data_IF_554234217324
#
_entry.id   IF_554234217324
#
_cell.length_a   1.000
_cell.length_b   1.000
_cell.length_c   1.000
_cell.angle_alpha   90.00
_cell.angle_beta   90.00
_cell.angle_gamma   90.00
#
_symmetry.space_group_name_H-M   'P 1'
#
loop_
_entity.id
_entity.type
_entity.pdbx_description
1 polymer ?
#
# COMPACT_ATOMS: atom_id res chain seq x y z
N UNK A 1 16.22 -6.17 -21.56
CA UNK A 1 15.90 -7.48 -21.21
C UNK A 1 14.76 -8.08 -20.78
N UNK A 2 13.73 -8.65 -21.16
CA UNK A 2 12.86 -9.54 -20.37
C UNK A 2 12.79 -10.53 -19.15
N UNK A 3 12.32 -10.16 -18.45
CA UNK A 3 12.39 -11.35 -17.00
C UNK A 3 11.63 -12.88 -17.33
N UNK A 4 12.31 -13.27 -16.83
CA UNK A 4 11.79 -14.98 -17.12
C UNK A 4 10.33 -14.50 -16.39
N UNK A 5 8.95 -14.89 -16.60
CA UNK A 5 7.84 -14.80 -16.33
C UNK A 5 7.59 -16.21 -15.23
N UNK A 6 7.08 -16.59 -14.64
CA UNK A 6 6.29 -17.49 -13.12
C UNK A 6 5.10 -17.16 -13.50
N UNK A 7 4.73 -18.91 -13.37
CA UNK A 7 2.91 -18.91 -13.51
C UNK A 7 1.99 -17.82 -12.64
N UNK A 8 2.47 -17.26 -11.40
CA UNK A 8 1.86 -16.51 -10.63
C UNK A 8 1.84 -14.90 -11.42
N UNK A 9 2.53 -15.00 -12.48
CA UNK A 9 2.38 -13.63 -13.02
C UNK A 9 0.68 -13.55 -13.99
N UNK A 10 0.66 -14.52 -14.54
CA UNK A 10 -0.90 -14.27 -15.17
C UNK A 10 -2.16 -14.30 -14.40
N UNK A 11 -2.04 -14.96 -12.98
CA UNK A 11 -2.85 -15.00 -12.17
C UNK A 11 -2.62 -13.45 -11.38
N UNK A 12 -1.80 -13.15 -11.44
CA UNK A 12 -1.63 -11.55 -11.07
C UNK A 12 -2.18 -10.65 -12.11
N UNK A 13 -1.73 -10.53 -13.80
CA UNK A 13 -2.41 -10.05 -14.69
C UNK A 13 -3.87 -10.28 -15.16
N UNK A 14 -4.22 -11.89 -15.20
CA UNK A 14 -4.95 -12.21 -15.89
C UNK A 14 -6.44 -12.46 -15.24
N UNK A 15 -6.00 -12.37 -13.75
CA UNK A 15 -6.79 -13.32 -12.61
C UNK A 15 -7.40 -11.66 -11.67
N UNK A 16 -6.65 -11.56 -10.80
CA UNK A 16 -6.20 -10.39 -9.53
C UNK A 16 -6.69 -9.38 -9.70
N UNK A 17 -5.45 -8.93 -10.79
CA UNK A 17 -5.74 -7.59 -11.16
C UNK A 17 -7.41 -6.94 -11.56
N UNK A 18 -7.10 -7.65 -12.73
CA UNK A 18 -8.83 -7.00 -13.68
C UNK A 18 -9.93 -7.36 -12.42
N UNK A 19 -10.37 -8.55 -11.92
CA UNK A 19 -11.13 -8.75 -10.77
C UNK A 19 -11.43 -7.38 -9.72
N UNK A 20 -10.40 -6.72 -9.01
CA UNK A 20 -9.47 -6.32 -8.14
C UNK A 20 -10.21 -4.47 -8.26
N UNK A 21 -9.47 -4.53 -9.83
CA UNK A 21 -10.11 -3.32 -10.58
C UNK A 21 -11.45 -3.27 -10.84
N UNK A 22 -12.37 -4.40 -11.00
CA UNK A 22 -13.54 -4.07 -10.63
C UNK A 22 -14.54 -3.98 -9.87
N UNK A 23 -13.88 -4.84 -8.68
CA UNK A 23 -14.22 -4.09 -7.44
C UNK A 23 -14.18 -2.92 -6.86
N UNK A 24 -12.63 -2.30 -7.57
CA UNK A 24 -12.46 -0.91 -7.08
C UNK A 24 -13.76 0.04 -7.58
N UNK A 25 -14.19 0.04 -9.01
CA UNK A 25 -14.34 0.40 -9.37
C UNK A 25 -15.99 0.83 -9.44
N UNK A 26 -16.73 -0.31 -9.18
CA UNK A 26 -18.12 -0.69 -9.50
C UNK A 26 -18.76 -0.55 -7.99
N UNK A 27 -17.91 -1.45 -6.85
CA UNK A 27 -18.44 -1.16 -5.49
C UNK A 27 -17.59 -0.74 -4.68
N UNK A 28 -16.32 -0.24 -4.24
CA UNK A 28 -15.68 0.28 -3.98
C UNK A 28 -16.01 2.14 -4.19
N UNK A 29 -16.18 2.29 -5.48
CA UNK A 29 -16.37 3.77 -5.75
C UNK A 29 -17.75 3.85 -6.63
N UNK A 30 -18.07 3.06 -6.61
CA UNK A 30 -19.84 2.44 -7.55
C UNK A 30 -20.25 1.88 -6.18
N UNK A 31 -21.54 1.97 -6.14
CA UNK A 31 -22.78 1.44 -5.14
C UNK A 31 -23.01 0.13 -5.20
N UNK A 32 -22.77 -0.42 -6.51
CA UNK A 32 -22.81 -2.08 -6.96
C UNK A 32 -22.12 -3.05 -5.32
N UNK A 33 -23.82 -4.08 -5.26
CA UNK A 33 -23.28 -4.99 -4.53
C UNK A 33 -21.67 -6.00 -4.29
N UNK A 34 -21.10 -6.17 -3.17
CA UNK A 34 -19.79 -6.75 -3.59
C UNK A 34 -20.57 -7.97 -3.92
N UNK A 35 -21.64 -8.86 -3.45
CA UNK A 35 -22.21 -9.94 -3.28
C UNK A 35 -23.40 -10.27 -4.14
N UNK A 36 -23.75 -9.03 -4.85
CA UNK A 36 -24.58 -8.91 -6.34
C UNK A 36 -24.66 -9.93 -7.12
N UNK A 37 -25.47 -10.07 -7.84
CA UNK A 37 -25.51 -10.97 -9.17
C UNK A 37 -24.13 -10.24 -10.10
N UNK A 38 -24.29 -9.36 -10.37
CA UNK A 38 -23.13 -8.71 -11.47
C UNK A 38 -21.42 -8.68 -10.72
N UNK A 39 -21.56 -8.68 -9.66
CA UNK A 39 -20.03 -8.83 -9.18
C UNK A 39 -19.51 -10.44 -9.39
N UNK A 40 -21.10 -11.10 -8.73
CA UNK A 40 -20.67 -13.16 -9.28
C UNK A 40 -20.35 -12.80 -10.63
N UNK A 41 -20.37 -12.21 -11.47
CA UNK A 41 -20.38 -12.39 -12.53
C UNK A 41 -18.88 -11.91 -13.28
N UNK A 42 -18.72 -10.89 -12.38
CA UNK A 42 -17.04 -10.37 -12.98
C UNK A 42 -16.09 -10.88 -12.54
N UNK A 43 -16.30 -10.77 -10.92
CA UNK A 43 -15.32 -11.36 -10.23
C UNK A 43 -15.64 -12.93 -9.30
N UNK A 44 -16.16 -13.59 -9.09
CA UNK A 44 -16.55 -15.15 -8.40
C UNK A 44 -15.66 -15.61 -7.69
N UNK A 45 -15.01 -14.98 -7.03
CA UNK A 45 -14.15 -15.23 -6.08
C UNK A 45 -14.25 -15.15 -4.64
N UNK A 46 -15.01 -15.73 -3.62
CA UNK A 46 -15.29 -15.72 -2.25
C UNK A 46 -14.32 -14.96 -1.48
N UNK A 47 -13.06 -14.50 -1.51
CA UNK A 47 -12.11 -13.97 -0.92
C UNK A 47 -12.02 -12.35 -1.40
N UNK A 48 -12.07 -12.59 -2.33
CA UNK A 48 -11.82 -11.06 -2.94
C UNK A 48 -13.04 -10.47 -2.35
N UNK A 49 -14.30 -10.74 -2.68
CA UNK A 49 -15.98 -10.33 -2.27
C UNK A 49 -16.22 -9.82 -1.52
N UNK A 50 -15.47 -11.03 -0.26
CA UNK A 50 -15.93 -10.87 1.02
C UNK A 50 -14.88 -9.91 1.86
N UNK A 51 -13.48 -9.99 1.81
CA UNK A 51 -12.36 -9.42 2.13
C UNK A 51 -11.95 -7.82 1.46
N UNK A 52 -12.31 -6.63 2.17
CA UNK A 52 -12.00 -5.40 1.92
C UNK A 52 -10.81 -5.03 0.99
N UNK A 53 -9.61 -6.10 1.60
CA UNK A 53 -8.37 -5.37 0.77
C UNK A 53 -7.67 -6.32 -0.46
N UNK A 54 -9.16 -6.96 -1.27
CA UNK A 54 -8.94 -7.41 -2.50
C UNK A 54 -9.52 -6.51 -2.81
N UNK A 55 -10.10 -5.68 -3.03
CA UNK A 55 -11.24 -4.88 -4.08
C UNK A 55 -10.06 -3.61 -4.58
N UNK A 56 -9.47 -3.41 -4.56
CA UNK A 56 -8.06 -2.05 -5.10
C UNK A 56 -7.11 -2.42 -5.85
N UNK A 57 -7.14 -1.47 -6.63
CA UNK A 57 -5.76 -1.80 -7.55
C UNK A 57 -5.12 -0.18 -7.63
N UNK A 58 -5.70 0.52 -6.81
CA UNK A 58 -5.22 2.00 -6.96
C UNK A 58 -4.65 2.54 -5.57
N UNK A 59 -3.42 2.77 -5.70
CA UNK A 59 -2.92 3.79 -4.02
C UNK A 59 -4.19 4.31 -3.69
N UNK A 60 -4.76 5.33 -4.48
CA UNK A 60 -5.59 6.28 -4.01
C UNK A 60 -6.50 5.73 -2.98
N UNK A 61 -7.33 3.98 -3.22
CA UNK A 61 -8.76 3.95 -2.80
C UNK A 61 -8.09 2.13 -1.81
N UNK A 62 -6.41 2.31 -2.00
CA UNK A 62 -6.14 0.99 -0.79
C UNK A 62 -6.65 2.24 0.68
N UNK A 63 -7.62 1.02 1.41
CA UNK A 63 -7.78 1.52 2.50
C UNK A 63 -6.82 1.87 3.35
N UNK A 64 -6.06 1.88 3.43
CA UNK A 64 -4.52 2.60 4.55
C UNK A 64 -4.50 3.97 3.96
N UNK A 65 -4.49 4.26 2.92
CA UNK A 65 -4.36 5.79 2.48
C UNK A 65 -5.84 6.56 2.43
N UNK A 66 -6.70 5.88 3.05
CA UNK A 66 -8.04 6.54 3.65
C UNK A 66 -7.70 7.64 4.62
N UNK A 67 -7.03 7.92 5.34
CA UNK A 67 -6.47 9.02 6.29
C UNK A 67 -6.28 9.71 4.88
N UNK A 68 -5.23 10.05 4.50
CA UNK A 68 -4.24 10.84 3.17
C UNK A 68 -5.51 11.42 2.54
N UNK A 69 -6.29 10.41 1.62
CA UNK A 69 -6.99 11.29 0.73
C UNK A 69 -7.74 11.63 1.68
N UNK A 70 -8.67 11.82 2.56
CA UNK A 70 -9.22 12.19 3.21
C UNK A 70 -8.65 14.14 4.30
N UNK A 71 -7.44 14.18 4.25
CA UNK A 71 -6.50 15.21 4.47
C UNK A 71 -6.36 15.91 3.66
N UNK A 72 -6.38 14.99 2.25
CA UNK A 72 -5.80 15.82 0.72
C UNK A 72 -7.45 16.62 0.09
N UNK A 73 -8.51 15.91 -0.07
CA UNK A 73 -9.54 15.93 -0.58
C UNK A 73 -11.11 16.29 0.28
N UNK A 74 -10.34 15.83 2.03
CA UNK A 74 -11.73 16.71 2.90
C UNK A 74 -12.97 15.75 2.66
N UNK A 75 -13.84 16.68 2.74
CA UNK A 75 -15.65 16.00 2.16
C UNK A 75 -15.54 15.71 0.40
N UNK A 76 -14.85 16.12 -0.25
CA UNK A 76 -14.77 15.60 -1.67
C UNK A 76 -14.36 15.04 -2.47
N UNK A 77 -13.80 13.83 -1.41
CA UNK A 77 -13.71 12.82 -1.74
C UNK A 77 -14.34 11.62 -1.96
N UNK A 78 -14.11 10.88 -3.44
CA UNK A 78 -15.45 10.19 -3.83
C UNK A 78 -15.92 9.08 -3.21
N UNK A 79 -15.42 8.32 -2.21
CA UNK A 79 -15.95 7.40 -1.07
C UNK A 79 -16.17 8.31 0.16
N UNK A 80 -16.09 9.60 0.26
CA UNK A 80 -16.51 10.34 1.67
C UNK A 80 -17.38 9.58 2.31
N UNK A 81 -18.83 9.49 1.38
CA UNK A 81 -20.15 9.05 1.88
C UNK A 81 -20.21 7.64 2.17
N UNK A 82 -19.11 6.75 2.06
CA UNK A 82 -18.26 5.29 2.13
C UNK A 82 -18.19 5.13 3.85
N UNK A 83 -17.48 6.46 4.68
CA UNK A 83 -16.59 6.24 5.94
C UNK A 83 -17.43 6.07 6.60
N UNK A 84 -17.07 5.88 8.19
CA UNK A 84 -17.44 5.50 9.37
C UNK A 84 -18.41 6.99 9.45
N UNK A 85 -19.32 6.86 10.16
CA UNK A 85 -19.89 8.39 10.92
C UNK A 85 -18.91 9.07 11.49
N UNK A 86 -18.60 8.68 12.19
CA UNK A 86 -17.81 9.26 13.44
C UNK A 86 -16.29 9.95 12.49
N UNK A 87 -15.86 9.25 11.39
CA UNK A 87 -14.86 9.73 10.41
C UNK A 87 -15.35 10.60 9.93
N UNK A 88 -16.66 10.60 8.78
CA UNK A 88 -17.10 11.81 8.16
C UNK A 88 -17.34 13.67 9.09
N UNK A 89 -17.81 12.99 10.28
CA UNK A 89 -18.64 14.16 11.14
C UNK A 89 -16.66 15.03 11.60
N UNK A 90 -15.45 14.08 11.54
CA UNK A 90 -13.89 14.52 12.11
C UNK A 90 -13.71 15.35 10.70
N UNK A 91 -13.90 14.81 9.64
CA UNK A 91 -13.86 15.49 8.07
C UNK A 91 -14.52 16.32 7.76
N UNK A 92 -15.26 16.93 8.17
CA UNK A 92 -16.03 18.24 8.49
C UNK A 92 -15.13 19.15 9.61
N UNK A 93 -14.58 19.10 9.92
CA UNK A 93 -14.11 20.16 10.99
C UNK A 93 -12.34 20.26 10.38
N UNK A 94 -11.95 19.35 9.11
CA UNK A 94 -10.28 19.84 9.18
C UNK A 94 -10.56 20.97 8.49
N UNK A 95 -9.12 21.46 8.70
CA UNK A 95 -8.70 23.22 8.21
C UNK A 95 -7.69 23.01 7.19
N UNK A 96 -7.61 21.63 6.54
CA UNK A 96 -6.05 21.22 5.52
C UNK A 96 -6.79 22.38 4.44
N UNK A 97 -7.39 23.20 4.01
CA UNK A 97 -6.98 24.52 3.39
C UNK A 97 -6.35 25.21 3.44
N UNK A 98 -6.04 25.61 4.86
CA UNK A 98 -4.50 26.65 5.71
C UNK A 98 -3.22 25.43 5.30
N UNK A 99 -3.37 24.72 5.39
CA UNK A 99 -1.76 24.01 4.88
C UNK A 99 -0.88 24.48 3.86
N UNK A 100 0.18 24.24 4.05
CA UNK A 100 1.55 24.41 3.16
C UNK A 100 1.63 22.74 2.86
N UNK A 101 2.45 22.57 2.00
CA UNK A 101 3.48 21.50 1.27
C UNK A 101 3.92 21.06 3.04
N UNK A 102 4.17 21.57 3.96
CA UNK A 102 4.93 21.15 5.30
C UNK A 102 4.43 20.14 6.18
N UNK A 103 2.94 20.57 6.41
CA UNK A 103 1.69 20.17 7.10
C UNK A 103 1.53 18.41 6.13
N UNK A 104 1.32 18.45 4.77
CA UNK A 104 1.12 17.37 4.23
C UNK A 104 2.18 16.05 4.01
N UNK A 105 3.78 16.77 4.21
CA UNK A 105 4.72 15.74 4.36
C UNK A 105 4.82 15.28 5.67
N UNK A 106 4.91 16.23 6.69
CA UNK A 106 4.73 15.72 8.10
C UNK A 106 3.59 14.54 8.30
N UNK A 107 2.26 14.88 7.32
CA UNK A 107 1.30 14.03 8.15
C UNK A 107 1.71 12.52 7.10
N UNK A 108 1.93 12.75 6.25
CA UNK A 108 2.54 11.58 5.69
C UNK A 108 3.62 10.68 5.98
N UNK A 109 4.60 11.03 6.42
CA UNK A 109 5.45 10.76 7.24
C UNK A 109 5.06 9.81 8.30
N UNK A 110 4.28 10.86 9.23
CA UNK A 110 3.40 10.75 10.21
C UNK A 110 2.67 8.94 10.66
N UNK A 111 2.03 9.13 9.51
CA UNK A 111 0.53 8.36 8.81
C UNK A 111 1.66 6.81 8.31
N UNK A 112 2.69 7.06 7.76
CA UNK A 112 3.42 5.88 7.37
C UNK A 112 4.16 5.00 8.59
N UNK A 113 4.39 6.12 9.48
CA UNK A 113 5.41 5.39 10.80
C UNK A 113 4.42 5.26 11.96
N UNK A 114 3.43 4.74 11.97
CA UNK A 114 2.42 5.00 13.10
C UNK A 114 1.94 3.66 12.40
N UNK A 115 2.16 2.70 10.86
CA UNK A 115 1.40 1.92 10.93
C UNK A 115 0.14 2.11 9.55
N UNK A 116 -0.02 3.50 9.23
CA UNK A 116 -1.33 3.75 8.01
C UNK A 116 -2.71 3.35 8.83
N UNK A 117 -2.88 2.94 9.94
CA UNK A 117 -4.35 3.08 10.59
C UNK A 117 -4.38 1.46 9.83
N UNK A 118 -3.44 0.36 9.71
CA UNK A 118 -3.70 -0.85 8.75
C UNK A 118 -4.44 -1.99 9.83
N UNK A 119 -5.96 -1.78 9.38
CA UNK A 119 -6.78 -2.88 10.32
C UNK A 119 -7.43 -3.41 8.64
N UNK A 120 -6.60 -4.35 8.11
CA UNK A 120 -7.93 -5.63 6.97
C UNK A 120 -9.01 -6.05 7.22
N UNK A 121 -9.84 -5.64 6.42
CA UNK A 121 -10.95 -6.67 7.11
C UNK A 121 -11.95 -6.08 8.11
N UNK A 122 -12.41 -4.96 8.53
CA UNK A 122 -13.26 -3.78 8.86
C UNK A 122 -13.22 -2.16 8.71
N UNK A 123 -14.66 -2.20 8.73
CA UNK A 123 -14.41 -0.47 7.92
C UNK A 123 -14.08 0.28 8.37
N UNK A 124 -13.11 0.43 9.48
CA UNK A 124 -12.14 0.78 10.15
C UNK A 124 -10.64 1.48 9.59
N UNK A 125 -10.84 0.36 8.32
CA UNK A 125 -9.40 0.41 7.57
C UNK A 125 -8.57 1.58 7.32
N UNK A 126 -7.65 1.88 7.52
CA UNK A 126 -6.87 3.39 7.66
C UNK A 126 -7.14 4.26 8.96
N UNK A 127 -8.15 3.94 9.53
CA UNK A 127 -8.32 5.34 10.87
C UNK A 127 -7.99 4.47 12.14
N UNK A 128 -7.73 2.53 12.02
CA UNK A 128 -7.66 1.95 13.69
C UNK A 128 -5.97 2.75 14.13
N UNK A 129 -6.34 3.03 15.05
CA UNK A 129 -5.79 3.54 16.15
C UNK A 129 -4.30 4.72 15.37
N UNK A 130 -5.06 5.19 14.53
CA UNK A 130 -4.51 6.40 13.92
C UNK A 130 -4.56 7.86 14.21
N UNK A 131 -3.50 8.24 15.03
CA UNK A 131 -3.80 9.42 15.43
C UNK A 131 -3.79 10.96 14.04
N UNK A 132 -3.20 10.43 13.33
CA UNK A 132 -2.82 11.46 11.80
C UNK A 132 -4.60 11.64 11.18
N UNK A 133 -5.41 10.90 11.92
CA UNK A 133 -6.82 11.00 11.28
C UNK A 133 -7.43 12.32 12.16
N UNK A 134 -6.72 12.77 12.73
CA UNK A 134 -7.10 14.28 13.66
C UNK A 134 -6.10 14.92 13.05
N UNK A 135 -5.19 15.04 12.42
CA UNK A 135 -4.00 16.10 12.23
C UNK A 135 -4.99 17.27 11.06
N UNK A 136 -5.82 16.81 10.96
CA UNK A 136 -6.55 17.79 9.63
C UNK A 136 -7.03 19.02 10.45
N UNK A 137 -8.03 18.60 11.77
CA UNK A 137 -7.94 20.07 12.68
C UNK A 137 -7.16 20.81 13.44
N UNK A 138 -6.20 20.76 12.71
CA UNK A 138 -4.89 21.83 13.45
C UNK A 138 -4.22 22.23 11.88
N UNK A 139 -3.39 23.48 12.15
CA UNK A 139 -3.36 24.14 11.10
C UNK A 139 -1.81 23.79 10.76
N UNK A 140 -0.84 23.89 11.66
CA UNK A 140 0.70 23.50 11.57
C UNK A 140 1.17 22.22 11.92
N UNK A 141 1.97 21.71 11.46
CA UNK A 141 2.80 20.81 11.89
C UNK A 141 3.37 20.37 13.02
N UNK A 142 3.83 21.68 13.89
CA UNK A 142 3.56 21.72 15.20
C UNK A 142 2.84 21.59 15.91
N UNK A 143 1.88 22.37 15.84
CA UNK A 143 0.40 21.13 16.54
C UNK A 143 0.17 20.23 16.85
N UNK A 144 0.18 19.52 15.31
CA UNK A 144 0.13 18.09 15.28
C UNK A 144 1.35 17.53 15.81
N UNK A 145 2.55 17.80 16.14
CA UNK A 145 3.51 16.94 16.86
C UNK A 145 2.97 17.07 18.06
N UNK A 146 2.59 18.65 18.48
CA UNK A 146 2.15 18.63 19.89
C UNK A 146 1.20 17.85 20.68
N UNK A 147 0.09 17.45 19.72
CA UNK A 147 -0.87 16.67 19.77
C UNK A 147 -0.29 15.43 20.05
N UNK A 148 0.38 14.98 19.30
CA UNK A 148 1.31 13.52 19.54
C UNK A 148 1.60 13.40 20.96
N UNK A 149 2.55 14.59 21.33
CA UNK A 149 2.72 14.25 23.01
C UNK A 149 1.58 14.12 23.82
N UNK A 150 0.54 15.05 23.58
CA UNK A 150 -0.12 14.69 24.19
C UNK A 150 -0.89 13.67 24.39
N UNK A 151 -1.48 12.88 23.59
CA UNK A 151 -1.95 11.78 23.56
C UNK A 151 -1.29 11.12 23.50
N UNK A 152 0.26 10.60 23.87
CA UNK A 152 1.00 9.80 24.63
C UNK A 152 0.63 10.34 25.82
N UNK A 153 1.03 11.13 26.09
CA UNK A 153 0.87 11.76 27.96
C UNK A 153 -0.57 11.30 28.32
N UNK A 154 -1.55 10.81 27.63
CA UNK A 154 -2.89 10.63 27.78
C UNK A 154 -2.87 9.12 27.28
N UNK A 155 -2.26 8.54 27.50
CA UNK A 155 -1.84 6.77 27.03
C UNK A 155 -3.04 6.53 25.82
N UNK A 156 -3.43 6.98 25.10
CA UNK A 156 -3.87 7.07 23.96
C UNK A 156 -3.51 6.13 22.86
N UNK A 157 -4.05 5.19 21.98
CA UNK A 157 -3.08 4.60 21.08
C UNK A 157 -2.90 5.14 20.07
N UNK A 158 -1.78 5.23 19.34
CA UNK A 158 -1.61 6.03 18.16
C UNK A 158 -0.93 5.44 16.84
N UNK A 159 -0.59 3.94 17.39
CA UNK A 159 -0.22 2.89 16.24
C UNK A 159 -0.75 1.93 15.96
N UNK A 160 -1.02 1.56 14.59
CA UNK A 160 -1.86 0.16 14.46
C UNK A 160 -0.95 -1.02 14.53
N UNK A 161 -1.36 -1.86 13.88
CA UNK A 161 -0.95 -3.54 14.58
C UNK A 161 0.71 -3.71 14.10
N UNK A 162 1.41 -4.25 14.83
CA UNK A 162 2.69 -3.93 14.77
C UNK A 162 3.89 -4.92 13.73
N UNK A 163 3.44 -5.08 12.67
CA UNK A 163 3.54 -5.34 12.08
C UNK A 163 4.24 -4.11 10.85
N UNK A 164 3.84 -3.48 11.25
CA UNK A 164 4.17 -2.36 10.39
C UNK A 164 4.81 -0.89 10.54
N UNK A 165 5.41 -1.12 11.55
CA UNK A 165 5.97 -0.38 12.67
C UNK A 165 7.46 0.00 12.27
N UNK A 166 7.86 1.34 12.56
CA UNK A 166 9.70 1.40 12.24
C UNK A 166 9.94 0.94 13.53
N UNK A 167 11.15 -0.09 13.15
CA UNK A 167 12.02 0.11 14.31
C UNK A 167 12.43 1.30 15.31
N UNK A 168 13.07 0.53 16.36
CA UNK A 168 12.88 1.59 17.70
C UNK A 168 14.15 2.85 17.03
N UNK A 169 13.97 3.71 16.89
CA UNK A 169 15.26 4.30 16.36
C UNK A 169 16.25 4.46 16.75
N UNK A 170 16.31 4.40 18.21
CA UNK A 170 17.60 4.62 18.34
C UNK A 170 17.67 4.32 19.60
N UNK A 171 18.35 3.56 20.86
CA UNK A 171 18.50 3.23 21.98
C UNK A 171 18.09 4.58 23.07
N UNK A 172 16.76 4.12 24.19
CA UNK A 172 16.26 5.01 24.59
C UNK A 172 15.43 6.23 24.23
N UNK A 173 15.44 5.82 22.88
CA UNK A 173 14.22 6.79 22.20
C UNK A 173 13.22 6.31 21.42
N UNK A 174 11.79 6.47 21.89
CA UNK A 174 10.55 5.82 21.48
C UNK A 174 10.71 6.92 20.17
N UNK A 175 9.32 6.02 19.19
CA UNK A 175 9.39 6.47 18.06
C UNK A 175 7.60 7.86 18.10
N UNK A 176 7.06 8.52 19.24
CA UNK A 176 6.81 9.35 19.06
C UNK A 176 7.81 10.44 19.70
N UNK A 177 8.62 10.35 20.50
CA UNK A 177 9.64 11.12 20.91
C UNK A 177 10.70 11.44 19.42
N UNK A 178 10.90 10.21 18.87
CA UNK A 178 11.51 10.34 17.39
C UNK A 178 10.64 11.73 16.18
N UNK A 179 9.53 11.30 16.03
CA UNK A 179 8.42 11.85 15.13
C UNK A 179 8.55 13.27 15.40
N UNK A 180 8.17 13.58 16.76
CA UNK A 180 7.84 14.92 17.27
C UNK A 180 9.05 15.88 17.56
N UNK A 181 10.32 15.38 16.93
CA UNK A 181 11.70 15.90 17.22
C UNK A 181 12.41 16.05 16.00
N UNK A 182 13.06 15.25 16.13
CA UNK A 182 14.40 15.21 14.55
C UNK A 182 13.00 14.71 13.60
N UNK A 183 12.36 13.91 13.46
CA UNK A 183 11.31 13.90 12.11
C UNK A 183 10.91 14.76 11.83
N UNK A 184 10.04 15.99 12.55
CA UNK A 184 9.35 16.67 12.29
C UNK A 184 10.69 17.93 11.76
N UNK A 185 11.57 18.36 12.31
CA UNK A 185 12.68 18.65 11.37
C UNK A 185 12.98 18.39 10.21
N UNK A 186 13.16 17.13 10.22
CA UNK A 186 14.10 16.21 8.90
C UNK A 186 13.13 16.49 8.01
N UNK A 187 11.72 16.47 8.20
CA UNK A 187 10.62 16.92 6.77
C UNK A 187 10.60 17.94 6.68
N UNK A 188 10.60 18.95 7.59
CA UNK A 188 11.08 20.50 7.40
C UNK A 188 12.03 20.78 6.11
N UNK A 189 12.96 19.77 6.49
CA UNK A 189 14.49 19.80 5.67
C UNK A 189 13.96 19.46 4.56
N UNK A 190 13.50 18.14 4.40
CA UNK A 190 13.00 17.53 2.82
C UNK A 190 12.15 18.59 2.35
N UNK A 191 10.95 19.29 3.10
CA UNK A 191 9.90 20.29 2.33
C UNK A 191 10.26 21.27 1.56
N UNK A 192 11.70 22.13 2.27
CA UNK A 192 12.39 23.17 1.32
C UNK A 192 12.97 22.48 0.52
N UNK A 193 13.84 21.28 0.62
CA UNK A 193 14.42 20.58 -0.74
C UNK A 193 13.71 20.12 -1.76
N UNK A 194 12.44 19.98 -1.56
CA UNK A 194 11.24 19.75 -2.75
C UNK A 194 10.96 20.84 -3.39
N UNK A 195 10.79 22.16 -2.67
CA UNK A 195 10.36 23.83 -2.84
C UNK A 195 11.47 24.00 -4.35
N UNK A 196 13.00 23.88 -3.33
CA UNK A 196 14.05 24.64 -4.37
C UNK A 196 14.36 24.07 -5.25
N UNK A 197 13.98 22.82 -5.53
CA UNK A 197 13.58 21.56 -6.89
C UNK A 197 13.27 22.63 -7.92
N UNK A 198 12.00 22.30 -7.37
CA UNK A 198 10.65 23.19 -8.08
C UNK A 198 11.04 24.42 -8.65
N UNK A 199 11.18 25.34 -7.60
CA UNK A 199 11.25 26.74 -8.21
C UNK A 199 12.80 26.68 -9.09
N UNK A 200 13.17 26.21 -8.75
CA UNK A 200 14.49 26.28 -9.92
C UNK A 200 14.54 25.52 -11.41
N UNK A 201 12.89 25.10 -11.13
CA UNK A 201 12.62 24.45 -12.93
C UNK A 201 13.37 22.89 -13.10
N UNK A 202 14.03 22.39 -12.09
CA UNK A 202 14.11 20.85 -12.45
C UNK A 202 13.43 19.97 -13.13
N UNK A 203 13.09 18.64 -13.37
CA UNK A 203 12.06 17.60 -12.71
C UNK A 203 11.70 17.49 -11.82
N UNK A 204 10.23 16.78 -11.28
CA UNK A 204 10.16 16.30 -9.70
C UNK A 204 11.03 15.28 -9.75
N UNK A 205 11.71 15.04 -8.07
CA UNK A 205 12.60 13.88 -8.23
C UNK A 205 12.05 12.49 -7.82
N UNK A 206 13.25 11.77 -8.48
CA UNK A 206 13.11 10.26 -7.71
C UNK A 206 12.85 9.91 -6.41
N UNK A 207 11.47 8.77 -6.32
CA UNK A 207 11.51 7.96 -5.13
C UNK A 207 12.69 7.98 -4.32
N UNK A 208 13.32 7.07 -5.01
CA UNK A 208 14.83 5.99 -4.22
C UNK A 208 15.63 7.06 -3.87
N UNK A 209 15.73 7.98 -4.58
CA UNK A 209 16.82 8.86 -3.95
C UNK A 209 16.65 9.71 -3.02
N UNK A 210 14.92 10.02 -2.56
CA UNK A 210 14.57 11.08 -1.70
C UNK A 210 14.76 9.88 -0.64
N UNK A 211 14.45 8.38 -0.79
CA UNK A 211 14.16 7.35 0.28
C UNK A 211 15.24 7.16 0.97
N UNK A 212 16.87 7.40 -0.14
CA UNK A 212 18.22 6.82 0.73
C UNK A 212 18.44 8.36 0.85
N UNK A 213 18.55 9.46 0.68
CA UNK A 213 18.76 11.09 1.55
C UNK A 213 18.20 11.29 2.88
N UNK A 214 17.00 10.40 3.10
CA UNK A 214 16.67 10.26 4.54
C UNK A 214 16.81 9.60 5.33
N UNK A 215 16.93 8.43 4.89
CA UNK A 215 17.67 7.23 5.47
C UNK A 215 19.34 7.84 5.82
N UNK A 216 19.88 8.31 4.65
CA UNK A 216 21.72 8.90 5.38
C UNK A 216 21.62 9.88 6.28
N UNK A 217 20.71 10.98 6.54
CA UNK A 217 20.37 11.66 7.56
C UNK A 217 20.32 10.43 8.98
N UNK A 218 19.20 9.59 8.58
CA UNK A 218 19.41 8.77 10.21
C UNK A 218 20.68 8.34 10.14
N UNK A 219 21.47 7.95 9.89
CA UNK A 219 22.75 7.29 9.48
C UNK A 219 23.48 8.08 10.29
N UNK A 220 23.52 9.61 9.54
CA UNK A 220 24.75 10.44 10.30
C UNK A 220 24.49 11.05 11.59
N UNK A 221 22.78 10.41 11.97
CA UNK A 221 22.28 10.82 13.83
C UNK A 221 22.59 9.84 14.29
N UNK A 222 23.27 8.58 13.82
CA UNK A 222 22.71 7.26 14.51
C UNK A 222 21.70 6.41 15.06
N UNK A 223 20.57 7.22 13.56
CA UNK A 223 19.27 6.62 13.49
C UNK A 223 19.61 5.66 13.22
N UNK A 224 18.44 4.37 12.90
CA UNK A 224 18.09 2.78 12.01
C UNK A 224 17.75 3.50 10.55
N UNK A 225 17.71 2.81 9.56
CA UNK A 225 16.97 3.18 7.85
C UNK A 225 15.83 2.52 8.73
N UNK A 226 14.88 3.31 8.19
CA UNK A 226 13.44 3.28 8.20
C UNK A 226 12.84 3.87 6.32
N UNK A 227 14.08 2.24 5.47
CA UNK A 227 13.19 2.47 4.40
C UNK A 227 11.88 2.11 3.62
N UNK A 228 11.27 1.22 4.52
CA UNK A 228 9.70 1.37 3.67
C UNK A 228 8.87 2.11 4.44
N UNK A 229 8.99 2.68 5.77
CA UNK A 229 7.85 3.96 6.12
C UNK A 229 8.08 5.30 4.83
N UNK A 230 9.44 5.53 4.72
CA UNK A 230 10.27 7.01 4.21
C UNK A 230 9.36 6.24 2.70
N UNK A 231 10.24 5.20 1.87
CA UNK A 231 9.74 5.00 0.82
C UNK A 231 7.92 5.13 0.71
N UNK A 232 7.34 4.55 1.51
CA UNK A 232 5.71 4.92 1.40
C UNK A 232 5.05 6.54 1.55
N UNK A 233 6.14 7.07 2.32
CA UNK A 233 5.40 8.61 2.47
C UNK A 233 5.83 9.38 1.36
N UNK A 234 7.10 9.39 0.46
CA UNK A 234 7.37 9.85 -0.42
C UNK A 234 6.19 9.04 -1.64
N UNK A 235 6.26 8.09 -1.91
CA UNK A 235 4.66 7.23 -2.87
C UNK A 235 3.60 8.59 -2.37
N UNK A 236 3.32 8.82 -1.08
CA UNK A 236 2.23 9.80 -0.57
C UNK A 236 2.43 11.15 -1.70
N UNK A 237 3.99 11.49 -1.64
CA UNK A 237 4.16 13.03 -1.73
C UNK A 237 3.85 12.51 -3.66
N UNK A 238 4.36 11.77 -3.92
CA UNK A 238 4.48 11.39 -5.63
C UNK A 238 2.83 11.34 -6.04
N UNK A 239 2.01 10.72 -5.29
CA UNK A 239 0.26 10.85 -5.66
C UNK A 239 -0.18 11.66 -5.16
N UNK A 240 0.26 12.81 -4.00
CA UNK A 240 -0.80 14.33 -3.83
C UNK A 240 -0.12 15.64 -4.59
N UNK A 241 1.16 15.41 -4.92
CA UNK A 241 1.75 16.78 -4.98
C UNK A 241 3.17 16.39 -6.15
N UNK A 242 2.74 15.75 -7.53
CA UNK A 242 3.34 15.00 -8.08
C UNK A 242 4.37 15.74 -8.73
N UNK A 243 4.29 17.15 -8.88
CA UNK A 243 5.16 18.26 -9.05
C UNK A 243 5.89 18.46 -8.31
N UNK A 244 6.54 18.24 -7.26
CA UNK A 244 7.32 17.57 -6.58
C UNK A 244 8.60 16.47 -6.42
N UNK A 245 7.51 15.28 -6.66
CA UNK A 245 7.89 13.67 -7.05
C UNK A 245 7.65 13.10 -7.96
N UNK A 246 7.93 12.14 -8.71
CA UNK A 246 7.97 11.67 -9.97
C UNK A 246 7.18 10.90 -9.82
N UNK A 247 5.53 10.30 -10.29
CA UNK A 247 4.90 9.14 -9.17
C UNK A 247 5.23 8.37 -10.31
N UNK A 248 5.93 8.16 -11.59
CA UNK A 248 6.25 7.22 -12.68
C UNK A 248 7.53 7.17 -12.09
N UNK A 249 8.60 7.49 -11.56
CA UNK A 249 9.87 6.72 -11.05
C UNK A 249 9.44 5.12 -9.99
N UNK A 250 10.56 4.86 -9.96
CA UNK A 250 10.44 3.43 -9.16
C UNK A 250 11.06 4.10 -7.75
N UNK A 251 10.23 2.42 -6.76
CA UNK A 251 10.15 3.08 -5.35
C UNK A 251 10.98 2.08 -4.66
N UNK A 252 11.11 1.55 -3.22
CA UNK A 252 11.55 0.52 -2.84
C UNK A 252 10.35 -0.46 -2.41
N UNK A 253 10.12 -1.72 -2.99
CA UNK A 253 9.07 -2.31 -2.23
C UNK A 253 9.60 -2.72 -0.94
N UNK A 254 8.09 -3.08 -0.16
CA UNK A 254 8.11 -3.69 1.22
C UNK A 254 8.43 -5.43 0.91
N UNK A 255 8.22 -5.93 1.86
CA UNK A 255 8.65 -7.16 2.18
C UNK A 255 7.58 -8.03 1.28
N UNK A 256 6.23 -8.16 1.34
CA UNK A 256 5.65 -8.62 0.76
C UNK A 256 5.33 -8.14 -0.57
N UNK A 257 5.55 -7.09 -1.20
CA UNK A 257 5.92 -6.59 -3.08
C UNK A 257 7.17 -7.45 -2.98
N UNK A 258 8.16 -7.17 -2.69
CA UNK A 258 9.16 -8.17 -2.62
C UNK A 258 8.83 -9.70 -3.08
N UNK A 259 8.04 -10.78 -2.12
CA UNK A 259 7.97 -11.70 -2.36
C UNK A 259 6.96 -11.80 -3.47
N UNK A 260 5.75 -10.78 -3.63
CA UNK A 260 4.97 -11.23 -5.02
C UNK A 260 6.11 -11.21 -6.16
N UNK A 261 6.82 -9.89 -6.32
CA UNK A 261 7.66 -10.40 -7.56
C UNK A 261 8.18 -11.21 -7.54
N UNK A 262 8.91 -11.78 -6.53
CA UNK A 262 9.82 -12.92 -6.70
C UNK A 262 8.64 -14.39 -6.73
N UNK A 263 7.16 -14.48 -6.67
CA UNK A 263 6.01 -15.22 -7.06
C UNK A 263 6.11 -15.17 -8.51
N UNK A 264 6.36 -14.25 -9.15
CA UNK A 264 5.97 -13.66 -10.47
C UNK A 264 7.14 -13.67 -11.54
N UNK A 265 8.29 -13.30 -11.36
CA UNK A 265 9.55 -13.13 -12.26
C UNK A 265 10.70 -14.28 -11.37
N UNK A 266 11.58 -14.65 -12.43
CA UNK A 266 12.92 -15.49 -11.72
C UNK A 266 13.46 -14.41 -12.31
N UNK A 267 14.64 -14.23 -10.74
CA UNK A 267 15.88 -13.52 -11.13
C UNK A 267 17.05 -13.94 -12.00
N UNK A 268 17.37 -13.08 -13.00
CA UNK A 268 18.48 -13.61 -13.99
C UNK A 268 19.85 -13.64 -13.09
N UNK A 269 20.33 -14.71 -13.21
CA UNK A 269 21.94 -14.86 -12.26
C UNK A 269 22.49 -13.53 -12.44
N UNK A 270 23.45 -12.85 -11.47
CA UNK A 270 24.29 -11.59 -11.55
C UNK A 270 23.61 -10.48 -11.35
N UNK A 271 22.11 -10.50 -11.53
CA UNK A 271 21.38 -9.61 -11.46
C UNK A 271 21.38 -8.69 -9.93
N UNK A 272 21.86 -7.23 -9.60
CA UNK A 272 21.33 -7.31 -8.35
C UNK A 272 19.60 -7.04 -8.34
N UNK A 273 19.42 -7.47 -6.95
CA UNK A 273 18.27 -7.28 -6.30
C UNK A 273 17.56 -5.90 -6.46
N UNK A 274 18.02 -4.52 -6.56
CA UNK A 274 17.18 -3.60 -6.64
C UNK A 274 17.15 -3.69 -8.44
N UNK A 275 18.07 -3.49 -8.94
CA UNK A 275 17.52 -4.14 -10.93
C UNK A 275 16.53 -4.79 -11.21
N UNK A 276 16.76 -5.79 -10.46
CA UNK A 276 15.45 -7.03 -10.52
C UNK A 276 13.90 -6.28 -10.33
N UNK A 277 13.84 -5.80 -8.99
CA UNK A 277 12.69 -5.58 -8.47
C UNK A 277 12.26 -4.14 -9.96
N UNK A 278 12.80 -3.67 -10.23
CA UNK A 278 12.93 -2.30 -10.62
C UNK A 278 12.47 -2.73 -12.16
N UNK A 279 12.78 -3.49 -13.08
CA UNK A 279 12.41 -4.37 -14.09
C UNK A 279 11.01 -5.05 -14.13
N UNK A 280 10.72 -5.91 -12.62
CA UNK A 280 10.01 -6.21 -12.21
C UNK A 280 8.47 -4.86 -12.47
N UNK A 281 8.71 -4.22 -11.67
CA UNK A 281 8.05 -2.66 -11.27
C UNK A 281 7.50 -2.49 -12.98
N UNK A 282 8.62 -1.95 -13.96
CA UNK A 282 8.83 -1.52 -15.01
C UNK A 282 7.28 -2.14 -16.13
N UNK A 283 8.04 -3.78 -15.88
CA UNK A 283 6.72 -4.45 -17.03
C UNK A 283 5.40 -4.61 -16.43
N UNK A 284 5.06 -4.89 -15.19
CA UNK A 284 3.92 -4.60 -14.64
C UNK A 284 3.62 -3.35 -15.20
N UNK A 285 3.92 -2.06 -14.95
CA UNK A 285 3.33 -1.30 -15.17
C UNK A 285 2.88 -0.44 -16.79
N UNK A 286 3.98 -1.36 -17.82
CA UNK A 286 4.21 -1.60 -19.18
C UNK A 286 2.31 -1.91 -19.08
N UNK A 287 2.94 -2.96 -18.51
CA UNK A 287 1.24 -4.46 -19.43
C UNK A 287 0.09 -3.76 -18.39
N UNK A 288 -0.22 -3.21 -17.67
CA UNK A 288 -1.10 -2.88 -16.74
C UNK A 288 -1.57 -1.51 -16.78
N UNK A 289 -0.87 -0.80 -17.50
CA UNK A 289 -1.19 1.03 -17.69
C UNK A 289 -1.04 1.92 -16.76
N UNK A 290 -0.22 1.17 -15.60
CA UNK A 290 -0.58 1.93 -14.00
C UNK A 290 1.09 2.82 -14.06
N UNK A 291 1.26 3.11 -12.64
CA UNK A 291 2.70 3.23 -12.12
C UNK A 291 3.15 2.39 -11.38
N UNK A 292 4.65 2.17 -10.57
CA UNK A 292 5.28 1.83 -9.52
C UNK A 292 4.95 1.60 -8.20
N UNK A 293 3.99 2.58 -8.09
CA UNK A 293 3.94 3.25 -6.72
C UNK A 293 2.24 2.21 -6.44
N UNK A 294 1.69 2.30 -7.51
CA UNK A 294 0.41 1.46 -7.58
C UNK A 294 0.82 0.13 -7.05
N UNK A 295 1.38 -0.50 -7.55
CA UNK A 295 1.88 -1.91 -7.72
C UNK A 295 2.67 -2.19 -6.39
N UNK A 296 3.21 -0.95 -5.68
CA UNK A 296 3.52 -1.74 -4.26
C UNK A 296 2.76 -2.22 -3.38
N UNK A 297 1.76 -1.32 -3.37
CA UNK A 297 -0.01 -1.59 -2.29
C UNK A 297 -0.22 -2.89 -2.93
N UNK A 298 -0.64 -3.01 -4.56
CA UNK A 298 -1.21 -3.89 -4.68
C UNK A 298 -0.16 -5.36 -4.69
N UNK A 299 0.80 -5.31 -4.60
CA UNK A 299 1.54 -6.32 -4.45
C UNK A 299 1.84 -6.84 -3.34
N UNK A 300 2.07 -6.08 -2.33
CA UNK A 300 1.51 -6.06 -0.43
C UNK A 300 0.49 -7.56 -0.35
N UNK A 301 -0.65 -6.79 -1.11
CA UNK A 301 -2.19 -7.37 -1.02
C UNK A 301 -2.35 -8.56 -1.61
N UNK A 302 -1.39 -9.01 -3.09
CA UNK A 302 -1.52 -9.85 -4.10
C UNK A 302 -0.63 -11.28 -3.24
N UNK A 303 0.59 -11.26 -2.46
CA UNK A 303 0.79 -12.31 -1.68
C UNK A 303 0.22 -12.93 -0.79
N UNK A 304 -0.91 -11.84 0.05
CA UNK A 304 -1.76 -12.61 0.79
C UNK A 304 -3.14 -13.48 -0.14
N UNK A 305 -3.47 -12.90 -1.06
CA UNK A 305 -4.24 -13.42 -1.91
C UNK A 305 -3.32 -14.75 -2.45
N UNK A 306 -2.39 -15.01 -2.74
CA UNK A 306 -1.48 -16.17 -2.49
C UNK A 306 -1.56 -17.01 -1.79
N UNK A 307 -1.75 -16.43 -0.60
CA UNK A 307 -1.83 -17.31 0.85
C UNK A 307 -3.18 -17.86 1.44
N UNK A 308 -4.34 -17.10 0.87
CA UNK A 308 -5.78 -17.02 0.80
C UNK A 308 -6.06 -16.13 2.65
N UNK A 309 -5.20 -15.28 2.32
CA UNK A 309 -5.11 -14.43 3.84
C UNK A 309 -6.71 -14.05 4.22
N UNK A 310 -7.64 -15.22 5.20
CA UNK A 310 -8.71 -14.53 5.49
C UNK A 310 -8.53 -14.52 7.19
N UNK A 311 -8.88 -12.59 7.53
CA UNK A 311 -8.58 -11.88 8.22
C UNK A 311 -9.98 -11.75 9.22
N UNK A 312 -11.89 -12.22 8.57
CA UNK A 312 -12.32 -12.53 8.68
C UNK A 312 -12.85 -13.48 10.18
N UNK A 313 -12.11 -14.75 9.71
CA UNK A 313 -12.10 -15.69 10.76
C UNK A 313 -12.58 -17.12 9.66
N UNK A 314 -13.40 -16.80 8.49
CA UNK A 314 -14.45 -17.87 7.46
C UNK A 314 -13.64 -18.58 7.00
N UNK A 315 -12.48 -18.60 7.34
CA UNK A 315 -11.78 -19.41 6.60
C UNK A 315 -11.75 -19.46 4.48
N UNK A 316 -12.16 -18.21 4.14
CA UNK A 316 -12.50 -18.06 2.74
C UNK A 316 -10.88 -17.95 1.92
N UNK A 317 -11.40 -18.68 0.62
CA UNK A 317 -10.24 -18.90 -0.25
C UNK A 317 -10.50 -18.35 -1.48
N UNK A 318 -9.14 -17.98 -2.13
CA UNK A 318 -9.26 -17.58 -3.74
C UNK A 318 -9.90 -18.72 -4.54
N UNK A 319 -10.26 -18.61 -5.33
CA UNK A 319 -11.05 -19.47 -6.40
C UNK A 319 -10.16 -19.26 -7.80
N UNK A 320 -8.84 -18.58 -7.73
CA UNK A 320 -8.07 -18.51 -8.88
C UNK A 320 -7.65 -19.63 -9.47
N UNK A 321 -7.14 -21.32 -8.51
CA UNK A 321 -6.26 -21.78 -8.65
C UNK A 321 -5.13 -21.51 -8.55
N UNK A 322 -4.42 -20.25 -8.19
CA UNK A 322 -2.58 -20.09 -7.64
C UNK A 322 -2.70 -19.83 -6.34
N UNK A 323 -1.83 -20.03 -5.96
CA UNK A 323 -0.79 -19.93 -4.84
C UNK A 323 -0.03 -19.61 -4.76
N UNK A 324 0.95 -19.76 -3.52
CA UNK A 324 2.72 -19.85 -3.10
C UNK A 324 3.15 -21.23 -3.69
N UNK A 325 4.58 -20.95 -4.71
CA UNK A 325 4.93 -21.49 -5.22
C UNK A 325 6.68 -21.53 -4.93
N UNK A 326 6.87 -22.89 -4.93
CA UNK A 326 8.55 -22.92 -4.42
C UNK A 326 9.55 -22.53 -5.41
N UNK A 327 10.46 -22.91 -5.57
CA UNK A 327 11.78 -22.28 -6.40
C UNK A 327 11.72 -23.19 -8.25
N UNK A 328 10.65 -24.12 -7.73
CA UNK A 328 10.33 -25.40 -9.10
C UNK A 328 9.39 -24.82 -9.38
N UNK A 329 8.64 -23.99 -9.32
CA UNK A 329 7.13 -24.03 -9.71
C UNK A 329 6.10 -24.77 -9.05
N UNK A 330 6.57 -25.28 -7.71
CA UNK A 330 5.67 -26.32 -7.00
C UNK A 330 4.86 -25.92 -5.71
N UNK A 331 4.17 -25.88 -5.81
CA UNK A 331 2.38 -25.82 -4.50
C UNK A 331 3.45 -25.69 -3.18
N UNK A 332 3.84 -24.65 -2.23
CA UNK A 332 4.36 -24.83 -0.95
C UNK A 332 3.58 -25.51 0.04
N UNK A 333 2.29 -25.22 -0.22
CA UNK A 333 1.46 -25.93 1.17
C UNK A 333 0.55 -26.80 0.73
N UNK A 334 0.74 -27.89 0.09
CA UNK A 334 -0.37 -28.36 -0.73
C UNK A 334 -1.59 -28.92 0.43
N UNK A 335 -1.53 -28.88 1.75
CA UNK A 335 -2.57 -29.06 2.67
C UNK A 335 -3.63 -28.38 3.12
N UNK A 336 -2.98 -26.89 2.87
CA UNK A 336 -4.45 -25.79 2.43
C UNK A 336 -5.07 -25.43 1.35
N UNK A 337 -4.61 -26.66 0.69
CA UNK A 337 -5.34 -26.69 -0.84
C UNK A 337 -5.82 -27.54 -1.44
N UNK A 338 -6.64 -27.38 -2.08
CA UNK A 338 -7.80 -28.47 -2.94
C UNK A 338 -7.69 -27.87 -4.62
N UNK A 339 -7.08 -28.94 -5.51
CA UNK A 339 -7.05 -29.03 -6.87
C UNK A 339 -8.09 -29.32 -7.33
N UNK A 340 -9.40 -28.62 -7.31
CA UNK A 340 -10.53 -28.82 -7.97
C UNK A 340 -10.16 -28.34 -9.73
N UNK A 341 -9.51 -27.15 -9.41
CA UNK A 341 -9.41 -26.07 -10.98
C UNK A 341 -8.69 -26.61 -11.68
N UNK A 342 -7.49 -27.41 -11.07
CA UNK A 342 -6.40 -28.52 -11.58
C UNK A 342 -7.35 -30.11 -11.95
N UNK A 343 -8.02 -30.54 -11.23
CA UNK A 343 -9.00 -31.48 -11.68
C UNK A 343 -9.78 -31.30 -12.94
N UNK A 344 -10.29 -30.73 -12.64
CA UNK A 344 -11.60 -30.19 -13.63
C UNK A 344 -11.19 -30.19 -14.90
N UNK A 345 -9.66 -29.28 -14.98
CA UNK A 345 -8.65 -29.14 -16.37
C UNK A 345 -8.26 -30.67 -16.90
N UNK A 346 -7.67 -31.55 -16.25
CA UNK A 346 -7.65 -33.06 -16.53
C UNK A 346 -8.28 -33.84 -16.63
N UNK A 347 -9.33 -33.98 -15.72
CA UNK A 347 -10.46 -34.45 -16.50
C UNK A 347 -11.56 -33.71 -17.99
N UNK A 348 -11.28 -32.28 -18.00
CA UNK A 348 -11.48 -31.94 -19.34
C UNK A 348 -10.74 -32.92 -20.30
N UNK A 349 -9.15 -32.63 -20.10
CA UNK A 349 -8.07 -33.20 -21.28
C UNK A 349 -8.38 -34.91 -21.45
N UNK A 350 -8.55 -35.56 -20.49
CA UNK A 350 -9.06 -37.22 -20.38
C UNK A 350 -10.29 -37.59 -21.23
N UNK A 351 -11.19 -36.39 -21.39
CA UNK A 351 -12.64 -36.84 -21.95
C UNK A 351 -12.20 -36.55 -23.18
N UNK A 352 -11.57 -35.29 -24.03
CA UNK A 352 -11.34 -35.15 -25.34
C UNK A 352 -10.49 -36.14 -25.88
N UNK A 353 -9.79 -37.06 -25.39
CA UNK A 353 -8.74 -37.64 -25.74
C UNK A 353 -9.51 -39.47 -25.96
N UNK A 354 -10.78 -39.41 -25.47
CA UNK A 354 -11.40 -40.55 -25.84
C UNK A 354 -12.39 -40.72 -26.71
N UNK A 355 -12.72 -39.22 -27.38
CA UNK A 355 -13.74 -39.39 -28.14
C UNK A 355 -13.15 -38.74 -29.63
N UNK A 356 -12.03 -39.11 -30.26
CA UNK A 356 -11.43 -39.23 -31.14
C UNK A 356 -11.41 -40.54 -31.98
#
# INVERSE_FOLDING_TARGET
MELERRPNYDCYVDYFWPRSKWLEENCLIGDADYLGPEADEHVNDELMQNIPAYNCVSRTYEGFNNVNQDLNHGTDQIVFKKRPKEVQERVQKYVTNKWTLREYVFAYYTHRSTGSGFYAGKPWHGYHHSIVSHFGMYETADEMANLMKQWKKAGKKMFSTIGNQNPTPKKGMNLPEHITSFGLELMGELTEHLKENYNAGNPPLEQKSLTDRLNQKNIDNGIRRWNFPYAQAIADIATYHPQYVDPNSSLYCGNNARQAIEQMFRKPKGMSQVEYHDRALADLTENLGTNAVAHEDTLCIYIRFLNNLDRSGRGLKNASGYYMMDKNDKPMYPDIWRPEALEAKQQKATLAEFLV
#
